data_IF_195083930988
#
_entry.id   IF_195083930988
#
_cell.length_a   1.000
_cell.length_b   1.000
_cell.length_c   1.000
_cell.angle_alpha   90.00
_cell.angle_beta   90.00
_cell.angle_gamma   90.00
#
_symmetry.space_group_name_H-M   'P 1'
#
loop_
_entity.id
_entity.type
_entity.pdbx_description
1 polymer ?
#
# COMPACT_ATOMS: atom_id res chain seq x y z
N UNK A 1 -46.00 45.15 26.18
CA UNK A 1 -45.00 44.88 27.02
C UNK A 1 -44.22 43.52 27.61
N UNK A 2 -43.70 42.55 26.37
CA UNK A 2 -43.54 41.07 27.43
C UNK A 2 -42.08 41.42 27.51
N UNK A 3 -41.43 40.66 28.64
CA UNK A 3 -40.60 40.82 28.70
C UNK A 3 -39.46 39.58 28.69
N UNK A 4 -38.44 40.14 27.53
CA UNK A 4 -37.31 38.94 27.41
C UNK A 4 -36.70 38.46 28.06
N UNK A 5 -36.64 36.58 27.60
CA UNK A 5 -36.14 35.57 28.75
C UNK A 5 -35.08 35.57 28.08
N UNK A 6 -33.72 35.61 28.58
CA UNK A 6 -32.42 35.59 28.08
C UNK A 6 -31.87 34.30 28.47
N UNK A 7 -31.88 33.83 27.42
CA UNK A 7 -31.30 32.11 28.04
C UNK A 7 -29.48 31.98 27.51
N UNK A 8 -29.15 32.15 28.70
CA UNK A 8 -27.92 31.92 29.20
C UNK A 8 -27.12 30.22 28.80
N UNK A 9 -27.52 29.58 27.68
CA UNK A 9 -27.61 28.64 27.63
C UNK A 9 -25.45 28.54 27.12
N UNK A 10 -24.97 28.06 28.22
CA UNK A 10 -23.19 27.57 28.44
C UNK A 10 -22.88 27.41 27.77
N UNK A 11 -21.85 28.06 26.51
CA UNK A 11 -20.72 27.67 25.71
C UNK A 11 -19.73 26.44 26.74
N UNK A 12 -20.06 25.05 26.52
CA UNK A 12 -19.43 24.38 27.23
C UNK A 12 -17.75 24.61 25.90
N UNK A 13 -16.66 25.44 26.60
CA UNK A 13 -15.59 24.98 25.92
C UNK A 13 -15.26 23.48 25.98
N UNK A 14 -15.42 22.66 25.22
CA UNK A 14 -14.70 21.79 24.59
C UNK A 14 -12.94 21.79 24.92
N UNK A 15 -12.25 21.65 25.83
CA UNK A 15 -10.97 21.42 26.29
C UNK A 15 -10.47 19.86 25.95
N UNK A 16 -10.10 19.70 25.12
CA UNK A 16 -9.26 18.50 24.41
C UNK A 16 -8.55 18.24 25.22
N UNK A 17 -8.40 16.81 25.67
CA UNK A 17 -7.78 16.45 27.40
C UNK A 17 -6.31 16.13 26.49
N UNK A 18 -5.31 16.55 27.31
CA UNK A 18 -3.81 16.73 27.13
C UNK A 18 -3.24 15.58 26.48
N UNK A 19 -3.78 14.29 26.41
CA UNK A 19 -3.60 12.97 26.23
C UNK A 19 -4.35 13.03 24.47
N UNK A 20 -5.32 13.08 24.32
CA UNK A 20 -5.71 13.21 23.19
C UNK A 20 -4.84 14.03 22.17
N UNK A 21 -4.67 15.72 22.54
CA UNK A 21 -4.16 16.54 21.79
C UNK A 21 -2.55 16.11 21.20
N UNK A 22 -1.71 15.45 22.28
CA UNK A 22 -0.15 14.60 21.93
C UNK A 22 -0.32 13.35 21.22
N UNK A 23 -1.42 12.29 21.26
CA UNK A 23 -1.39 11.68 20.22
C UNK A 23 -1.86 11.96 18.89
N UNK A 24 -2.38 12.77 18.59
CA UNK A 24 -3.05 13.17 17.55
C UNK A 24 -1.95 14.00 16.60
N UNK A 25 -1.70 14.58 17.50
CA UNK A 25 -0.57 15.34 17.04
C UNK A 25 1.09 15.02 17.26
N UNK A 26 1.14 13.42 17.37
CA UNK A 26 2.38 12.65 17.10
C UNK A 26 1.92 11.63 15.92
N UNK A 27 0.51 11.48 15.54
CA UNK A 27 0.46 10.50 14.35
C UNK A 27 0.25 11.52 13.40
N UNK A 28 0.15 12.80 12.75
CA UNK A 28 0.23 13.68 12.11
C UNK A 28 1.71 13.68 11.22
N UNK A 29 2.39 14.08 12.80
CA UNK A 29 4.13 14.04 12.22
C UNK A 29 4.57 12.60 11.94
N UNK A 30 3.99 11.86 12.35
CA UNK A 30 4.94 10.18 11.82
C UNK A 30 4.19 10.18 10.11
N UNK A 31 2.64 10.58 10.13
CA UNK A 31 2.16 10.50 8.44
C UNK A 31 2.95 11.03 7.71
N UNK A 32 2.86 12.65 7.95
CA UNK A 32 4.08 13.56 7.35
C UNK A 32 5.29 12.97 6.83
N UNK A 33 6.04 12.19 8.02
CA UNK A 33 7.38 11.67 7.80
C UNK A 33 7.08 10.11 6.61
N UNK A 34 5.93 9.52 6.53
CA UNK A 34 5.95 8.80 5.71
C UNK A 34 5.97 9.22 4.28
N UNK A 35 5.21 9.70 4.48
CA UNK A 35 4.98 10.58 2.69
C UNK A 35 6.25 10.80 2.44
N UNK A 36 6.72 12.29 2.97
CA UNK A 36 8.32 12.04 2.60
C UNK A 36 9.01 11.36 2.03
N UNK A 37 9.04 10.57 2.80
CA UNK A 37 9.89 9.03 2.66
C UNK A 37 9.39 8.52 1.42
N UNK A 38 7.93 8.43 1.00
CA UNK A 38 7.79 8.12 -0.16
C UNK A 38 8.19 8.26 -1.04
N UNK A 39 7.95 10.10 -1.14
CA UNK A 39 7.86 11.07 -2.05
C UNK A 39 9.78 10.80 -2.36
N UNK A 40 10.66 10.69 -1.39
CA UNK A 40 11.82 10.13 -1.75
C UNK A 40 12.19 8.85 -2.70
N UNK A 41 11.73 7.94 -2.47
CA UNK A 41 11.99 6.74 -3.50
C UNK A 41 11.23 7.05 -4.72
N UNK A 42 11.49 8.06 -5.02
CA UNK A 42 10.13 8.17 -6.47
C UNK A 42 11.34 9.17 -6.98
N UNK A 43 12.49 10.08 -5.98
CA UNK A 43 14.09 10.81 -6.47
C UNK A 43 14.98 9.61 -6.88
N UNK A 44 15.58 10.64 -8.35
CA UNK A 44 16.54 9.85 -9.03
C UNK A 44 17.94 10.52 -8.20
N UNK A 45 18.06 11.20 -6.98
CA UNK A 45 19.16 11.65 -6.39
C UNK A 45 19.72 10.65 -5.07
N UNK A 46 18.74 9.87 -4.52
CA UNK A 46 18.98 9.17 -3.69
C UNK A 46 19.88 7.63 -3.84
N UNK A 47 20.79 7.44 -2.94
CA UNK A 47 21.82 6.57 -2.87
C UNK A 47 21.25 5.07 -2.57
N UNK A 48 21.69 4.12 -3.03
CA UNK A 48 21.05 2.69 -2.91
C UNK A 48 20.95 2.71 -0.84
N UNK A 49 21.58 2.54 -0.53
CA UNK A 49 21.63 2.60 1.02
C UNK A 49 20.84 3.60 1.46
N UNK A 50 20.60 4.54 1.45
CA UNK A 50 19.19 5.66 1.59
C UNK A 50 18.32 4.55 1.59
N UNK A 51 17.50 4.43 0.02
CA UNK A 51 16.76 3.66 -0.71
C UNK A 51 16.21 2.17 0.42
N UNK A 52 17.18 1.52 1.09
CA UNK A 52 16.96 0.26 1.40
C UNK A 52 16.07 0.95 2.76
N UNK A 53 17.33 2.02 3.46
CA UNK A 53 16.78 2.58 4.95
C UNK A 53 15.20 2.88 5.21
N UNK A 54 15.09 3.53 3.93
CA UNK A 54 14.08 4.18 3.75
C UNK A 54 12.64 3.31 3.66
N UNK A 55 13.04 1.99 2.82
CA UNK A 55 12.13 0.85 2.29
C UNK A 55 12.17 0.21 4.01
N UNK A 56 12.97 -0.39 4.60
CA UNK A 56 13.05 -0.79 5.93
C UNK A 56 12.37 0.17 6.99
N UNK A 57 12.22 1.61 6.79
CA UNK A 57 11.69 2.48 7.76
C UNK A 57 9.83 2.15 7.41
N UNK A 58 9.42 2.05 6.03
CA UNK A 58 8.12 1.89 6.01
C UNK A 58 7.71 0.47 5.88
N UNK A 59 8.51 -0.49 6.09
CA UNK A 59 7.92 -1.66 6.57
C UNK A 59 7.97 -1.82 8.75
N UNK A 60 9.13 -1.55 9.20
CA UNK A 60 9.18 -1.12 10.21
C UNK A 60 7.44 -0.41 10.77
N UNK A 61 7.17 0.78 10.29
CA UNK A 61 5.99 1.69 10.57
C UNK A 61 4.89 0.95 9.97
N UNK A 62 4.65 0.13 8.81
CA UNK A 62 3.52 -0.84 8.97
C UNK A 62 3.47 -1.98 9.87
N UNK A 63 4.45 -2.50 10.25
CA UNK A 63 4.48 -3.39 11.81
C UNK A 63 4.40 -3.17 12.86
N UNK A 64 3.83 -1.35 13.27
CA UNK A 64 3.72 -1.11 14.23
C UNK A 64 2.16 -1.44 15.03
N UNK A 65 1.17 -0.74 13.56
CA UNK A 65 -0.03 -1.10 13.74
C UNK A 65 -0.89 -1.29 12.82
N UNK A 66 -2.16 -1.59 12.82
CA UNK A 66 -3.32 -2.09 11.46
C UNK A 66 -3.29 -0.54 10.82
N UNK A 67 -3.57 0.42 11.90
CA UNK A 67 -4.11 2.11 11.60
C UNK A 67 -2.52 2.34 10.50
N UNK A 68 -1.29 1.96 10.80
CA UNK A 68 -0.13 2.60 10.04
C UNK A 68 -0.18 1.78 9.05
N UNK A 69 -0.70 0.61 9.00
CA UNK A 69 -0.82 -0.42 7.90
C UNK A 69 -1.98 0.18 6.77
N UNK A 70 -3.26 0.13 7.03
CA UNK A 70 -3.87 1.05 6.28
C UNK A 70 -3.73 2.44 6.11
N UNK A 71 -2.44 2.85 6.74
CA UNK A 71 -2.69 4.53 5.92
C UNK A 71 -1.24 4.42 4.97
N UNK A 72 -0.17 3.30 5.45
CA UNK A 72 0.77 3.00 4.08
C UNK A 72 0.09 2.58 2.71
N UNK A 73 -0.83 2.11 3.12
CA UNK A 73 -1.78 1.19 1.83
C UNK A 73 -2.28 2.83 1.18
N UNK A 74 -2.89 3.51 1.76
CA UNK A 74 -3.41 4.62 1.44
C UNK A 74 -2.50 5.28 0.29
N UNK A 75 -1.56 5.52 0.65
CA UNK A 75 0.21 6.55 -0.05
C UNK A 75 0.68 5.77 -1.10
N UNK A 76 0.10 4.88 -1.56
CA UNK A 76 0.45 4.26 -3.37
C UNK A 76 1.76 3.46 -3.24
N UNK A 77 2.05 2.67 -1.55
CA UNK A 77 3.50 2.12 -1.46
C UNK A 77 3.73 1.19 -2.09
N UNK A 78 2.84 -0.05 -2.25
CA UNK A 78 3.33 -0.80 -3.25
C UNK A 78 3.47 -0.29 -5.24
N UNK A 79 2.94 0.46 -5.42
CA UNK A 79 2.87 1.17 -6.67
C UNK A 79 4.60 1.44 -6.56
N UNK A 80 4.90 2.27 -5.64
CA UNK A 80 6.85 2.65 -5.27
C UNK A 80 7.62 1.92 -5.38
N UNK A 81 7.02 0.80 -4.45
CA UNK A 81 7.81 0.01 -4.28
C UNK A 81 8.24 -0.98 -5.73
N UNK A 82 7.45 -1.36 -6.54
CA UNK A 82 7.62 -1.96 -7.69
C UNK A 82 7.97 -1.04 -8.60
N UNK A 83 7.80 0.02 -8.86
CA UNK A 83 8.40 1.13 -9.72
C UNK A 83 10.35 0.81 -9.85
N UNK A 84 10.57 1.13 -7.91
CA UNK A 84 12.35 1.50 -7.44
C UNK A 84 12.59 -0.46 -7.83
N UNK A 85 11.50 -1.51 -7.56
CA UNK A 85 11.84 -3.36 -8.02
C UNK A 85 12.22 -2.90 -9.17
N UNK A 86 11.62 -2.51 -10.48
CA UNK A 86 11.87 -2.49 -12.03
C UNK A 86 12.69 -1.68 -12.30
N UNK A 87 12.83 -0.36 -11.98
CA UNK A 87 14.13 0.60 -12.64
C UNK A 87 15.36 0.06 -11.99
N UNK A 88 15.88 -0.31 -10.62
CA UNK A 88 17.11 -0.69 -10.14
C UNK A 88 17.60 -1.70 -10.41
N UNK A 89 19.07 -2.01 -10.83
CA UNK A 89 20.09 -3.07 -11.12
C UNK A 89 20.35 -3.46 -9.33
N UNK A 90 20.52 -2.73 -8.32
CA UNK A 90 20.84 -3.36 -7.43
C UNK A 90 20.22 -4.30 -7.02
N UNK A 91 20.31 -5.54 -6.75
CA UNK A 91 19.66 -6.82 -6.04
C UNK A 91 19.62 -7.06 -4.53
N UNK A 92 20.01 -6.20 -3.72
CA UNK A 92 19.60 -5.77 -2.23
C UNK A 92 18.31 -4.84 -2.18
N UNK A 93 18.33 -3.92 -3.26
CA UNK A 93 17.02 -2.95 -2.76
C UNK A 93 15.91 -4.12 -3.68
N UNK A 94 16.16 -4.55 -4.97
CA UNK A 94 15.45 -5.81 -5.31
C UNK A 94 14.71 -6.70 -4.41
N UNK A 95 15.68 -7.22 -3.37
CA UNK A 95 15.37 -8.41 -2.41
C UNK A 95 14.00 -7.34 -1.38
N UNK A 96 15.06 -6.47 -0.96
CA UNK A 96 14.23 -5.29 -0.13
C UNK A 96 12.50 -4.88 -0.02
N UNK A 97 13.15 -4.49 -1.59
CA UNK A 97 11.16 -4.37 -2.15
C UNK A 97 10.30 -5.94 -2.05
N UNK A 98 10.85 -6.78 -2.26
CA UNK A 98 10.17 -8.03 -2.17
C UNK A 98 9.52 -8.31 -1.15
N UNK A 99 10.57 -8.46 0.02
CA UNK A 99 10.29 -8.40 1.23
C UNK A 99 9.14 -7.67 2.06
N UNK A 100 8.77 -6.47 1.50
CA UNK A 100 8.14 -5.39 1.88
C UNK A 100 6.67 -5.83 1.47
N UNK A 101 6.78 -6.29 0.08
CA UNK A 101 5.44 -6.41 -0.44
C UNK A 101 5.13 -7.93 0.31
N UNK A 102 5.99 -8.91 0.40
CA UNK A 102 5.76 -10.00 1.22
C UNK A 102 4.83 -9.81 3.11
N UNK A 103 5.71 -8.62 3.62
CA UNK A 103 5.44 -8.19 4.73
C UNK A 103 3.68 -7.43 4.60
N UNK A 104 4.00 -6.74 3.95
CA UNK A 104 2.57 -5.60 4.19
C UNK A 104 1.40 -6.86 3.16
N UNK A 105 1.68 -8.06 2.79
CA UNK A 105 0.19 -8.74 2.44
C UNK A 105 0.23 -9.82 3.66
N UNK A 106 1.47 -10.32 3.94
CA UNK A 106 0.80 -11.11 5.38
C UNK A 106 0.17 -10.32 6.36
N UNK A 107 0.16 -8.68 6.88
CA UNK A 107 -0.67 -8.24 7.44
C UNK A 107 -1.83 -7.77 6.66
N UNK A 108 -2.15 -7.79 5.70
CA UNK A 108 -3.64 -7.17 4.96
C UNK A 108 -4.28 -8.82 4.97
N UNK A 109 -3.36 -9.57 4.87
CA UNK A 109 -4.63 -11.05 5.00
C UNK A 109 -5.36 -11.28 6.15
N UNK A 110 -5.17 -10.65 7.46
CA UNK A 110 -5.65 -10.49 8.56
C UNK A 110 -6.65 -10.02 8.42
N UNK A 111 -7.08 -8.86 7.58
CA UNK A 111 -8.28 -7.98 7.21
C UNK A 111 -8.89 -7.93 6.11
N UNK A 112 -9.74 -8.96 5.83
CA UNK A 112 -10.74 -8.47 5.00
C UNK A 112 -12.07 -8.01 5.00
N UNK A 113 -11.08 -6.83 3.97
CA UNK A 113 -12.62 -6.01 3.07
C UNK A 113 -12.24 -5.91 1.74
N UNK A 114 -13.20 -6.42 1.00
CA UNK A 114 -13.24 -6.89 -0.31
C UNK A 114 -12.99 -5.70 -1.84
N UNK A 115 -12.51 -4.21 -1.04
CA UNK A 115 -12.16 -3.62 -1.88
C UNK A 115 -10.67 -3.05 -2.31
N UNK A 116 -9.68 -3.36 -1.26
CA UNK A 116 -8.01 -3.22 -1.34
C UNK A 116 -7.87 -4.76 -2.30
N UNK A 117 -8.69 -5.99 -2.25
CA UNK A 117 -8.54 -6.94 -3.06
C UNK A 117 -8.11 -6.43 -4.73
N UNK A 118 -8.68 -5.67 -5.35
CA UNK A 118 -9.07 -4.82 -6.92
C UNK A 118 -7.73 -4.69 -6.97
N UNK A 119 -7.29 -3.42 -6.25
CA UNK A 119 -6.23 -2.72 -6.82
C UNK A 119 -4.86 -3.42 -6.55
N UNK A 120 -4.43 -4.66 -5.74
CA UNK A 120 -3.42 -5.24 -5.39
C UNK A 120 -3.65 -6.37 -6.40
N UNK A 121 -4.93 -7.06 -6.81
CA UNK A 121 -4.90 -7.78 -8.24
C UNK A 121 -3.83 -7.23 -9.36
N UNK A 122 -4.66 -6.29 -9.67
CA UNK A 122 -4.48 -5.10 -10.88
C UNK A 122 -2.97 -5.32 -11.18
N UNK A 123 -2.07 -4.66 -9.83
CA UNK A 123 -1.13 -4.73 -9.58
C UNK A 123 0.01 -6.16 -10.13
N UNK A 124 -0.86 -6.92 -9.23
CA UNK A 124 -0.02 -8.63 -9.47
C UNK A 124 -0.45 -8.97 -11.12
N UNK A 125 -1.60 -8.95 -11.87
CA UNK A 125 -1.46 -8.67 -12.74
C UNK A 125 -0.89 -8.35 -13.73
N UNK A 126 -0.62 -7.10 -13.60
CA UNK A 126 0.53 -5.95 -14.09
C UNK A 126 1.89 -6.87 -14.53
N UNK A 127 2.05 -7.33 -13.19
CA UNK A 127 3.94 -7.69 -12.98
C UNK A 127 3.85 -9.58 -13.78
N UNK A 128 2.61 -9.86 -14.12
CA UNK A 128 2.45 -10.97 -14.49
C UNK A 128 2.49 -11.31 -16.26
N UNK A 129 2.37 -9.84 -16.43
CA UNK A 129 1.91 -10.23 -17.40
C UNK A 129 3.09 -9.36 -18.35
N UNK A 130 4.02 -9.10 -17.63
CA UNK A 130 5.21 -8.40 -17.67
C UNK A 130 6.19 -9.14 -18.68
N UNK A 131 6.83 -8.40 -19.76
CA UNK A 131 7.84 -9.26 -20.46
C UNK A 131 8.97 -9.19 -19.65
N UNK A 132 9.48 -9.14 -18.22
CA UNK A 132 10.53 -9.42 -17.51
C UNK A 132 9.76 -11.01 -16.72
N UNK A 133 10.67 -12.00 -17.46
CA UNK A 133 10.85 -13.06 -16.54
C UNK A 133 10.25 -13.08 -15.30
N UNK A 134 11.48 -12.49 -14.36
CA UNK A 134 11.36 -12.39 -13.38
C UNK A 134 10.28 -11.64 -12.59
N UNK A 135 9.78 -10.32 -13.11
CA UNK A 135 8.45 -9.13 -12.94
C UNK A 135 7.33 -10.53 -12.59
N UNK A 136 6.91 -11.47 -14.29
CA UNK A 136 6.02 -12.64 -14.45
C UNK A 136 6.51 -13.78 -13.53
N UNK A 137 7.32 -13.81 -12.91
CA UNK A 137 7.66 -15.09 -12.08
C UNK A 137 7.07 -14.40 -10.57
N UNK A 138 7.26 -13.55 -10.29
CA UNK A 138 6.72 -12.45 -8.98
C UNK A 138 5.26 -12.60 -9.09
N UNK A 139 4.56 -11.71 -10.02
CA UNK A 139 3.35 -11.84 -10.05
C UNK A 139 2.81 -12.97 -10.17
N UNK A 140 3.04 -14.04 -10.87
CA UNK A 140 2.81 -15.34 -10.82
C UNK A 140 2.43 -16.31 -9.22
N UNK A 141 3.82 -15.67 -8.65
CA UNK A 141 4.21 -16.53 -6.84
C UNK A 141 2.57 -15.51 -6.25
N UNK A 142 2.71 -13.91 -6.81
CA UNK A 142 1.61 -13.59 -5.73
C UNK A 142 0.74 -13.69 -6.19
N UNK A 143 -0.04 -13.78 -7.02
CA UNK A 143 -1.30 -14.49 -7.63
C UNK A 143 -1.95 -15.35 -6.86
N UNK A 144 -0.81 -16.47 -6.73
CA UNK A 144 -1.09 -17.66 -5.85
C UNK A 144 -1.55 -17.92 -4.63
N UNK A 145 -0.65 -16.99 -3.90
CA UNK A 145 -0.74 -16.70 -2.90
C UNK A 145 -1.49 -15.74 -2.42
N UNK A 146 -2.03 -15.13 -3.38
CA UNK A 146 -3.50 -14.11 -3.23
C UNK A 146 -4.70 -14.82 -3.10
N UNK A 147 -5.02 -15.84 -3.56
CA UNK A 147 -5.71 -16.96 -4.49
C UNK A 147 -5.63 -17.74 -3.17
N UNK A 148 -4.80 -18.06 -2.55
CA UNK A 148 -4.83 -19.71 -1.53
C UNK A 148 -5.59 -18.94 0.07
N UNK A 149 -4.80 -17.18 -0.27
CA UNK A 149 -4.80 -16.78 1.38
C UNK A 149 -5.91 -16.14 1.20
N UNK A 150 -7.20 -15.48 0.63
CA UNK A 150 -8.82 -14.97 0.54
C UNK A 150 -9.45 -15.79 -0.10
N UNK A 151 -10.68 -16.29 0.28
CA UNK A 151 -11.40 -16.64 -0.33
C UNK A 151 -12.21 -15.36 -1.34
N UNK A 152 -12.32 -14.62 -1.41
CA UNK A 152 -13.12 -13.26 -2.14
C UNK A 152 -11.82 -13.29 -3.43
N UNK A 153 -10.67 -13.29 -3.05
CA UNK A 153 -9.54 -12.58 -3.80
C UNK A 153 -10.20 -13.23 -5.57
N UNK A 154 -10.58 -14.37 -5.94
CA UNK A 154 -10.99 -15.05 -7.14
C UNK A 154 -11.70 -14.03 -7.33
N UNK A 155 -12.84 -13.80 -6.67
CA UNK A 155 -13.99 -12.90 -7.57
C UNK A 155 -13.25 -11.66 -7.51
N UNK A 156 -12.32 -11.30 -7.06
CA UNK A 156 -11.75 -9.75 -7.42
C UNK A 156 -11.15 -9.48 -8.58
N UNK A 157 -10.04 -10.63 -8.68
CA UNK A 157 -9.53 -11.05 -10.06
C UNK A 157 -10.36 -11.15 -11.22
N UNK A 158 -11.75 -11.94 -11.27
CA UNK A 158 -12.56 -11.98 -12.01
C UNK A 158 -13.09 -10.78 -12.37
N UNK A 159 -13.05 -9.97 -11.71
CA UNK A 159 -14.11 -8.62 -11.62
C UNK A 159 -13.20 -7.75 -12.30
N UNK A 160 -11.88 -7.76 -12.15
CA UNK A 160 -10.71 -7.00 -12.73
C UNK A 160 -10.91 -7.42 -14.05
N UNK A 161 -11.47 -8.48 -15.01
CA UNK A 161 -11.15 -9.04 -15.99
C UNK A 161 -9.87 -10.00 -16.32
N UNK A 162 -9.08 -10.47 -15.10
CA UNK A 162 -8.16 -11.49 -15.25
C UNK A 162 -7.81 -12.10 -16.44
N UNK A 163 -9.09 -12.53 -17.00
CA UNK A 163 -8.71 -14.35 -17.91
C UNK A 163 -8.89 -13.63 -19.11
N UNK A 164 -9.80 -11.74 -19.50
CA UNK A 164 -9.67 -11.51 -20.65
C UNK A 164 -8.14 -11.05 -20.70
N UNK A 165 -7.63 -10.49 -20.52
CA UNK A 165 -6.38 -9.95 -20.41
C UNK A 165 -5.30 -10.65 -20.38
N UNK A 166 -5.19 -12.21 -19.67
CA UNK A 166 -4.49 -12.99 -20.24
C UNK A 166 -4.90 -13.63 -21.73
N UNK A 167 -5.89 -13.75 -22.08
CA UNK A 167 -6.28 -14.37 -23.45
C UNK A 167 -5.38 -13.40 -24.44
N UNK A 168 -5.95 -12.08 -24.17
CA UNK A 168 -5.17 -11.08 -25.25
C UNK A 168 -3.42 -10.91 -25.10
N UNK A 169 -3.30 -11.05 -23.95
CA UNK A 169 -1.95 -11.10 -23.79
C UNK A 169 -1.33 -12.44 -24.46
N UNK A 170 -2.00 -13.84 -24.25
CA UNK A 170 -1.52 -14.76 -25.45
C UNK A 170 -1.79 -14.47 -26.45
N UNK A 171 -2.44 -14.35 -26.96
CA UNK A 171 -2.81 -13.44 -28.62
C UNK A 171 -1.64 -12.52 -29.26
N UNK A 172 -0.94 -11.59 -28.12
CA UNK A 172 0.09 -10.64 -28.31
C UNK A 172 1.03 -11.32 -28.48
N UNK A 173 1.50 -12.33 -27.72
CA UNK A 173 2.61 -13.49 -27.93
C UNK A 173 2.25 -14.83 -28.55
N UNK A 174 1.17 -15.19 -29.79
CA UNK A 174 1.43 -15.55 -30.33
C UNK A 174 1.61 -15.20 -31.94
N UNK A 175 2.69 -14.98 -31.85
CA UNK A 175 3.46 -15.10 -33.61
C UNK A 175 3.08 -16.41 -34.31
N UNK A 176 1.81 -16.77 -34.89
CA UNK A 176 1.42 -17.46 -35.78
C UNK A 176 1.14 -16.68 -37.17
#
# INVERSE_FOLDING_TARGET
>A
MQANSTNLRTQREYIPTLRESTVTRSNTSQNDQLKQMILKLKSEQVSDQELVDILRRISDFALESEENLKYVLKQDVISTVNLLYTTTQNKFIKSTCVNIIEVIQKLEVKEEEQEDCKEMGLSLLTMLLSSNVNSSNIGKKNLIVLMESNANSVSGLLSIGILDQAAEALNNFSIF
#
